data_IF_030615963387
#
_entry.id   IF_030615963387
#
_cell.length_a   1.000
_cell.length_b   1.000
_cell.length_c   1.000
_cell.angle_alpha   90.00
_cell.angle_beta   90.00
_cell.angle_gamma   90.00
#
_symmetry.space_group_name_H-M   'P 1'
#
loop_
_entity.id
_entity.type
_entity.pdbx_description
1 polymer ?
#
# COMPACT_ATOMS: atom_id res chain seq x y z
N UNK A 1 8.25 21.07 -6.06
CA UNK A 1 7.74 19.95 -5.42
C UNK A 1 7.12 19.15 -5.64
N UNK A 2 7.39 17.74 -5.57
CA UNK A 2 6.53 16.22 -5.98
C UNK A 2 5.51 15.85 -5.96
N UNK A 3 4.65 16.99 -4.63
CA UNK A 3 3.66 16.35 -4.78
C UNK A 3 2.20 17.85 -5.29
N UNK A 4 2.65 17.68 -6.85
CA UNK A 4 1.77 18.76 -7.17
C UNK A 4 0.27 18.27 -8.08
N UNK A 5 -0.41 17.91 -6.49
CA UNK A 5 -2.08 17.45 -6.88
C UNK A 5 -2.48 16.10 -6.30
N UNK A 6 -1.88 14.85 -5.53
CA UNK A 6 -2.19 14.02 -4.95
C UNK A 6 -2.70 14.02 -3.76
N UNK A 7 -3.87 13.60 -2.70
CA UNK A 7 -4.48 13.66 -1.70
C UNK A 7 -3.04 12.71 -0.67
N UNK A 8 -2.16 12.19 -1.81
CA UNK A 8 -1.18 11.19 -0.78
C UNK A 8 -1.34 9.75 -1.85
N UNK A 9 -0.98 8.60 -1.34
CA UNK A 9 -1.57 7.17 -1.57
C UNK A 9 -0.45 6.41 -0.68
N UNK A 10 -0.85 5.04 -0.10
CA UNK A 10 -0.08 3.95 0.26
C UNK A 10 0.45 3.05 -0.90
N UNK A 11 2.08 2.55 0.02
CA UNK A 11 2.79 1.96 -0.91
C UNK A 11 2.85 0.29 0.18
N UNK A 12 2.77 -1.17 -0.42
CA UNK A 12 2.10 -1.86 0.41
C UNK A 12 2.90 -3.23 -0.73
N UNK A 13 3.85 -3.94 -0.03
CA UNK A 13 4.54 -5.01 -0.38
C UNK A 13 4.05 -6.28 0.97
N UNK A 14 4.10 -7.25 -0.35
CA UNK A 14 3.72 -8.34 0.47
C UNK A 14 4.97 -9.42 0.75
N UNK A 15 5.59 -10.12 1.41
CA UNK A 15 6.58 -10.78 1.58
C UNK A 15 6.71 -12.04 2.31
N UNK A 16 6.14 -13.25 1.56
CA UNK A 16 6.45 -14.50 2.57
C UNK A 16 4.81 -14.82 2.53
N UNK A 17 4.11 -15.94 3.00
CA UNK A 17 3.44 -16.87 3.05
C UNK A 17 2.05 -16.02 3.61
N UNK A 18 2.36 -15.59 5.20
CA UNK A 18 1.85 -14.84 6.34
C UNK A 18 1.03 -13.50 5.69
N UNK A 19 2.24 -12.74 4.23
CA UNK A 19 2.08 -11.44 3.71
C UNK A 19 0.60 -11.82 2.28
N UNK A 20 0.32 -13.34 1.86
CA UNK A 20 -0.41 -13.53 0.69
C UNK A 20 0.31 -12.96 -0.32
N UNK A 21 1.97 -13.65 -0.65
CA UNK A 21 2.48 -13.22 -1.75
C UNK A 21 2.08 -14.09 -2.88
N UNK A 22 1.45 -13.74 -3.78
CA UNK A 22 1.08 -14.89 -4.76
C UNK A 22 2.31 -14.77 -5.95
N UNK A 23 3.31 -13.71 -6.16
CA UNK A 23 3.97 -13.67 -7.44
C UNK A 23 5.47 -13.79 -6.80
N UNK A 24 6.45 -14.78 -7.05
CA UNK A 24 7.65 -15.04 -5.75
C UNK A 24 8.63 -13.86 -6.51
N UNK A 25 8.13 -12.57 -6.76
CA UNK A 25 9.46 -11.78 -6.90
C UNK A 25 8.79 -10.38 -6.28
N UNK A 26 9.60 -9.49 -5.88
CA UNK A 26 9.44 -8.21 -5.11
C UNK A 26 8.62 -6.89 -6.55
N UNK A 27 7.10 -6.74 -5.63
CA UNK A 27 6.24 -5.67 -6.36
C UNK A 27 5.98 -4.79 -4.97
N UNK A 28 5.00 -3.75 -5.35
CA UNK A 28 4.50 -2.92 -4.42
C UNK A 28 3.06 -2.30 -5.41
N UNK A 29 1.83 -2.62 -4.48
CA UNK A 29 1.27 -1.91 -4.82
C UNK A 29 1.11 -0.48 -4.38
N UNK A 30 0.30 0.84 -5.54
CA UNK A 30 0.47 1.80 -4.77
C UNK A 30 -0.80 2.12 -4.76
N UNK A 31 -1.61 2.01 -4.20
CA UNK A 31 -2.99 2.61 -3.77
C UNK A 31 -3.66 4.04 -3.27
N UNK A 32 -4.44 5.09 -3.85
CA UNK A 32 -4.87 6.31 -3.48
C UNK A 32 -5.63 6.55 -4.27
N UNK A 33 -6.03 7.82 -4.61
CA UNK A 33 -7.32 8.54 -4.88
C UNK A 33 -8.73 8.75 -4.50
N UNK A 34 -8.39 8.29 -2.88
CA UNK A 34 -9.53 8.61 -2.28
C UNK A 34 -8.95 8.56 -0.52
N UNK A 35 -9.57 8.60 0.58
CA UNK A 35 -9.27 8.64 2.30
C UNK A 35 -8.98 7.50 1.94
N UNK A 36 -7.85 6.14 2.23
CA UNK A 36 -7.98 4.79 2.81
C UNK A 36 -7.97 4.25 4.42
N UNK A 37 -8.26 5.52 4.90
CA UNK A 37 -8.26 4.85 6.46
C UNK A 37 -7.33 4.12 7.06
N UNK A 38 -6.96 3.88 8.23
CA UNK A 38 -5.89 3.04 8.96
C UNK A 38 -5.82 1.66 8.26
N UNK A 39 -4.56 1.35 8.39
CA UNK A 39 -4.67 0.00 8.04
C UNK A 39 -4.99 -0.99 8.90
N UNK A 40 -5.09 -0.47 10.17
CA UNK A 40 -5.02 -1.64 11.53
C UNK A 40 -5.79 -0.76 11.98
N UNK A 41 -7.07 -1.66 13.01
CA UNK A 41 -7.68 -0.84 13.73
C UNK A 41 -7.18 -0.59 15.15
N UNK A 42 -7.27 0.24 16.05
CA UNK A 42 -7.07 -0.04 17.24
C UNK A 42 -8.06 -0.60 18.11
N UNK A 43 -7.51 -2.03 18.85
CA UNK A 43 -8.39 -2.73 19.51
C UNK A 43 -8.76 -1.83 21.12
#
# INVERSE_FOLDING_TARGET
>A
QPLSGGTGFRSIANTGPDAIQEVPHFHTHIIGGRNLGRMVSQS
#
